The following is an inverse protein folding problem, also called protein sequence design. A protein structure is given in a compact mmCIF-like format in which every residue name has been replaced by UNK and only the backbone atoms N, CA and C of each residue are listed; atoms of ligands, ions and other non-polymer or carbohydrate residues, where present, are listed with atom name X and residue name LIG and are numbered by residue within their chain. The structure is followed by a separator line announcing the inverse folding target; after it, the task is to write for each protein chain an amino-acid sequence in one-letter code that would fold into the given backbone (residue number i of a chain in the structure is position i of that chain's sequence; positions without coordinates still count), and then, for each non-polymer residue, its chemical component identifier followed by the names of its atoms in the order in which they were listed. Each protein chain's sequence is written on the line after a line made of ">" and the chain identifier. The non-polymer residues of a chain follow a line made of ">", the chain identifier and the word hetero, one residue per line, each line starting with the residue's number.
data_IF_032392276083
#
_entry.id   IF_032392276083
#
_cell.length_a   1.000
_cell.length_b   1.000
_cell.length_c   1.000
_cell.angle_alpha   90.00
_cell.angle_beta   90.00
_cell.angle_gamma   90.00
#
_symmetry.space_group_name_H-M   'P 1'
#
loop_
_entity.id
_entity.type
_entity.pdbx_description
1 polymer ?
#
# COMPACT_ATOMS: atom_id res chain seq x y z
N UNK A 1 -12.28 -16.82 -6.75
CA UNK A 1 -11.48 -16.86 -5.51
C UNK A 1 -11.89 -15.30 -5.15
N UNK A 2 -12.31 -15.67 -3.65
CA UNK A 2 -13.19 -14.81 -2.81
C UNK A 2 -12.28 -13.28 -2.38
N UNK A 3 -12.81 -12.50 -2.14
CA UNK A 3 -11.91 -11.43 -1.37
C UNK A 3 -11.26 -11.83 -0.21
N UNK A 4 -11.67 -12.51 0.21
CA UNK A 4 -11.23 -13.38 1.54
C UNK A 4 -9.67 -13.78 1.16
N UNK A 5 -10.02 -14.37 0.38
CA UNK A 5 -8.61 -15.12 0.21
C UNK A 5 -7.40 -14.12 -0.25
N UNK A 6 -8.09 -13.65 -1.47
CA UNK A 6 -7.03 -12.43 -1.89
C UNK A 6 -6.15 -11.75 -0.94
N UNK A 7 -6.67 -11.56 0.08
CA UNK A 7 -6.56 -10.67 1.60
C UNK A 7 -5.83 -11.30 2.14
N UNK A 8 -5.90 -12.57 2.21
CA UNK A 8 -4.87 -13.49 2.94
C UNK A 8 -3.41 -13.52 2.40
N UNK A 9 -3.90 -13.62 1.18
CA UNK A 9 -2.87 -13.64 0.17
C UNK A 9 -1.90 -12.69 0.14
N UNK A 10 -2.28 -11.34 0.21
CA UNK A 10 -1.70 -9.99 0.20
C UNK A 10 -1.11 -9.84 1.66
N UNK A 11 -1.64 -10.45 2.75
CA UNK A 11 -1.49 -10.50 3.89
C UNK A 11 0.00 -11.31 3.97
N UNK A 12 0.08 -12.20 3.46
CA UNK A 12 0.99 -13.40 3.85
C UNK A 12 2.06 -12.67 2.90
N UNK A 13 2.35 -12.20 1.98
CA UNK A 13 3.29 -11.86 1.26
C UNK A 13 3.85 -10.57 1.97
N UNK A 14 3.09 -9.82 2.33
CA UNK A 14 3.56 -8.39 3.40
C UNK A 14 4.42 -8.98 4.44
N UNK A 15 4.12 -10.15 5.26
CA UNK A 15 4.62 -10.58 6.44
C UNK A 15 6.08 -11.06 5.43
N UNK A 16 6.08 -12.01 4.92
CA UNK A 16 6.80 -12.20 3.96
C UNK A 16 8.31 -11.28 3.68
N UNK A 17 7.80 -10.10 2.78
CA UNK A 17 8.26 -9.36 2.63
C UNK A 17 7.86 -7.40 1.88
N UNK A 18 8.71 -6.15 1.80
CA UNK A 18 7.87 -5.13 1.86
C UNK A 18 7.85 -5.44 -0.03
N UNK A 19 6.26 -4.30 -0.21
CA UNK A 19 5.94 -4.49 -1.19
C UNK A 19 4.97 -3.31 -1.90
N UNK A 20 5.15 -2.81 -2.90
CA UNK A 20 4.64 -1.76 -3.55
C UNK A 20 2.88 -2.10 -3.95
N UNK A 21 2.01 -1.54 -4.24
CA UNK A 21 0.57 -1.71 -4.89
C UNK A 21 0.56 -2.65 -5.71
N UNK A 22 1.72 -1.55 -7.43
CA UNK A 22 2.18 -2.59 -8.52
C UNK A 22 2.36 -3.74 -8.27
N UNK A 23 3.50 -3.93 -7.14
CA UNK A 23 3.82 -5.49 -6.94
C UNK A 23 2.75 -6.52 -6.57
N UNK A 24 2.02 -5.86 -5.79
CA UNK A 24 0.83 -6.95 -5.20
C UNK A 24 -0.06 -7.29 -6.06
N UNK A 25 -0.36 -6.10 -7.36
CA UNK A 25 -1.39 -6.26 -8.32
C UNK A 25 -0.66 -7.22 -9.25
N UNK A 26 0.40 -7.24 -9.31
CA UNK A 26 1.03 -8.37 -10.82
C UNK A 26 1.15 -10.05 -10.31
N UNK A 27 1.54 -10.09 -8.47
CA UNK A 27 1.26 -11.36 -7.37
C UNK A 27 -0.02 -12.05 -7.69
N UNK A 28 -1.11 -10.78 -7.98
CA UNK A 28 -2.10 -10.99 -6.97
C UNK A 28 -3.28 -11.30 -8.50
N UNK A 29 -2.72 -11.13 -9.34
CA UNK A 29 -3.43 -10.61 -10.46
C UNK A 29 -4.76 -10.16 -10.46
N UNK A 30 -4.42 -8.96 -9.96
CA UNK A 30 -5.79 -8.21 -9.30
C UNK A 30 -5.34 -6.42 -10.00
N UNK A 31 -6.21 -5.43 -10.57
CA UNK A 31 -6.53 -4.25 -10.91
C UNK A 31 -5.72 -3.62 -9.01
N UNK A 32 -5.01 -2.39 -9.56
CA UNK A 32 -4.51 -1.69 -8.76
C UNK A 32 -5.48 -0.79 -7.84
N UNK A 33 -6.67 -0.59 -8.33
CA UNK A 33 -7.97 -0.59 -7.43
C UNK A 33 -7.71 -0.74 -6.63
N UNK A 34 -8.54 -2.48 -6.59
CA UNK A 34 -8.47 -3.46 -6.17
C UNK A 34 -7.41 -3.68 -5.07
N UNK A 35 -6.61 -3.81 -4.98
CA UNK A 35 -5.00 -3.76 -4.16
C UNK A 35 -5.72 -2.77 -3.03
N UNK A 36 -5.56 -1.21 -3.39
CA UNK A 36 -5.82 -0.81 -2.80
C UNK A 36 -6.63 -0.56 -1.92
N UNK A 37 -7.92 -1.07 -2.05
CA UNK A 37 -9.02 -1.63 -1.23
C UNK A 37 -8.34 -2.36 -0.08
N UNK A 38 -8.07 -3.50 -0.61
CA UNK A 38 -7.52 -4.85 0.09
C UNK A 38 -6.78 -4.25 0.93
N UNK A 39 -5.69 -3.28 0.74
CA UNK A 39 -4.57 -2.65 1.82
C UNK A 39 -5.69 -1.95 2.63
N UNK A 40 -6.54 -1.23 2.34
CA UNK A 40 -7.14 -0.35 3.26
C UNK A 40 -7.86 -1.50 4.61
N UNK A 41 -8.41 -2.57 4.35
CA UNK A 41 -8.68 -3.66 4.83
C UNK A 41 -7.93 -4.00 5.67
N UNK A 42 -6.72 -4.43 5.67
CA UNK A 42 -5.47 -4.99 6.35
C UNK A 42 -5.22 -4.31 7.01
N UNK A 43 -4.86 -3.03 6.70
CA UNK A 43 -4.56 -1.82 7.63
C UNK A 43 -5.35 -1.80 8.77
N UNK A 44 -7.22 -2.19 8.59
CA UNK A 44 -7.85 -1.57 9.97
C UNK A 44 -7.93 -3.00 10.48
N UNK A 45 -8.03 -4.28 9.87
CA UNK A 45 -7.48 -5.66 10.69
C UNK A 45 -6.46 -5.32 11.78
N UNK A 46 -5.60 -4.62 10.98
CA UNK A 46 -3.65 -5.36 11.95
C UNK A 46 -4.16 -4.20 12.86
N UNK A 47 -4.79 -3.13 13.15
CA UNK A 47 -4.62 -2.20 14.03
C UNK A 47 -4.82 -2.79 14.96
N UNK A 48 -5.72 -3.73 15.35
CA UNK A 48 -6.12 -4.41 16.39
C UNK A 48 -5.80 -5.92 17.26
N UNK A 49 -4.71 -5.84 16.23
CA UNK A 49 -3.70 -7.29 16.86
C UNK A 49 -2.59 -7.01 17.30
N UNK A 50 -2.34 -7.87 18.34
CA UNK A 50 -0.87 -7.53 19.28
C UNK A 50 -0.16 -7.87 18.78
N UNK A 51 0.31 -8.88 18.16
CA UNK A 51 1.15 -9.53 17.18
C UNK A 51 1.76 -9.17 16.12
N UNK A 52 1.17 -8.35 15.33
CA UNK A 52 0.96 -8.28 14.13
C UNK A 52 1.06 -6.14 13.43
N UNK A 53 1.85 -5.98 13.16
CA UNK A 53 1.83 -4.41 13.10
C UNK A 53 1.87 -3.98 11.34
N UNK A 54 1.08 -3.05 10.60
CA UNK A 54 1.08 -3.05 9.34
C UNK A 54 1.90 -1.48 9.40
N UNK A 55 3.03 -1.82 8.48
CA UNK A 55 3.46 -0.77 8.12
C UNK A 55 4.09 0.18 6.95
N UNK A 56 3.89 1.38 6.82
CA UNK A 56 3.61 1.87 5.54
C UNK A 56 4.57 3.15 5.42
N UNK A 57 5.70 2.97 4.53
CA UNK A 57 6.98 3.60 3.69
C UNK A 57 5.61 4.51 2.99
N UNK A 58 5.66 5.76 3.36
CA UNK A 58 4.91 6.91 2.45
C UNK A 58 5.50 6.92 1.25
N UNK A 59 4.33 7.36 0.24
CA UNK A 59 4.96 7.96 -1.27
C UNK A 59 5.51 8.71 -1.01
N UNK A 60 6.09 9.04 -2.09
CA UNK A 60 7.44 10.09 -2.19
C UNK A 60 7.54 10.76 -3.53
N UNK A 61 7.05 12.42 -3.47
CA UNK A 61 7.91 12.71 -4.34
C UNK A 61 9.01 12.84 -5.37
N UNK A 62 9.26 12.42 -6.75
CA UNK A 62 10.64 12.14 -7.24
C UNK A 62 11.65 13.47 -7.54
N UNK A 63 10.13 14.97 -7.60
CA UNK A 63 10.54 15.58 -8.15
C UNK A 63 10.95 16.78 -7.04
N UNK A 64 10.29 17.13 -5.93
CA UNK A 64 10.48 17.59 -4.68
C UNK A 64 10.61 17.59 -3.33
N UNK A 65 10.91 15.85 -3.59
CA UNK A 65 11.21 15.09 -2.10
C UNK A 65 10.01 15.33 -0.90
N UNK A 66 8.48 15.97 -1.04
CA UNK A 66 7.03 15.83 -0.47
C UNK A 66 7.06 13.73 -0.23
N UNK A 67 6.59 13.97 1.31
CA UNK A 67 6.58 12.88 1.61
C UNK A 67 5.46 12.97 2.81
N UNK A 68 4.74 14.20 2.69
CA UNK A 68 3.38 14.36 3.59
C UNK A 68 2.02 14.29 3.20
N UNK A 69 1.84 13.27 2.34
CA UNK A 69 0.66 12.62 1.41
C UNK A 69 -0.63 12.54 2.81
N UNK A 70 -1.71 12.79 3.12
CA UNK A 70 -2.31 12.31 4.25
C UNK A 70 -3.57 11.37 4.06
N UNK A 71 -2.79 9.72 3.32
CA UNK A 71 -3.68 9.06 3.18
C UNK A 71 -2.51 8.30 2.41
N UNK A 72 -1.18 7.24 2.99
CA UNK A 72 -0.35 6.61 2.48
C UNK A 72 -0.55 5.26 1.79
N UNK A 73 -2.18 5.13 2.01
CA UNK A 73 -2.80 3.67 1.37
C UNK A 73 -3.70 3.93 -0.17
N UNK A 74 -3.97 5.37 -0.13
CA UNK A 74 -3.96 5.76 -1.82
C UNK A 74 -3.32 6.42 -1.91
N UNK A 75 -2.58 5.68 -3.67
CA UNK A 75 -1.97 6.72 -4.18
C UNK A 75 -2.04 7.91 -5.20
N UNK A 76 -1.26 8.72 -4.72
CA UNK A 76 -1.88 10.04 -5.00
C UNK A 76 -1.11 10.72 -6.08
N UNK A 77 -2.33 11.34 -6.87
CA UNK A 77 -2.04 11.42 -8.71
C UNK A 77 -1.07 12.64 -9.11
N UNK A 78 -1.42 13.34 -7.95
CA UNK A 78 0.00 14.31 -8.27
C UNK A 78 0.60 15.25 -6.82
N UNK A 79 1.48 15.44 -6.50
CA UNK A 79 1.76 16.66 -5.54
C UNK A 79 1.29 17.79 -5.45
N UNK A 80 1.10 17.97 -4.26
CA UNK A 80 0.71 19.15 -3.84
C UNK A 80 1.63 20.33 -3.49
N UNK A 81 2.93 20.15 -3.96
CA UNK A 81 3.53 21.10 -3.32
C UNK A 81 3.90 21.47 -4.52
N UNK A 82 4.63 20.67 -4.96
CA UNK A 82 5.17 20.98 -7.09
C UNK A 82 4.07 20.47 -8.43
N UNK A 83 2.94 19.86 -7.88
CA UNK A 83 2.41 19.46 -8.89
C UNK A 83 2.73 18.22 -9.84
N UNK A 84 3.93 17.68 -9.76
CA UNK A 84 4.38 17.01 -10.34
C UNK A 84 3.66 15.50 -10.30
N UNK A 85 3.67 14.67 -11.56
CA UNK A 85 2.94 13.40 -11.50
C UNK A 85 3.74 12.43 -11.17
N UNK A 86 5.37 12.95 -10.70
CA UNK A 86 6.40 11.56 -10.53
C UNK A 86 6.38 11.48 -9.46
N UNK A 87 5.58 10.93 -9.01
CA UNK A 87 5.75 10.06 -7.03
C UNK A 87 5.82 8.23 -7.30
N UNK A 88 6.46 7.81 -6.03
CA UNK A 88 6.80 6.77 -5.78
C UNK A 88 5.61 6.31 -4.81
N UNK A 89 5.50 4.61 -5.40
CA UNK A 89 4.59 4.31 -4.57
C UNK A 89 5.01 3.78 -3.31
N UNK A 90 3.98 3.79 -2.29
CA UNK A 90 4.02 3.78 -0.87
C UNK A 90 4.58 2.41 -0.86
N UNK A 91 5.32 2.12 0.15
CA UNK A 91 5.88 0.20 0.31
C UNK A 91 4.79 0.26 1.49
N UNK A 92 4.37 -1.66 1.46
CA UNK A 92 3.43 -1.88 2.71
C UNK A 92 4.62 -3.25 3.24
N UNK A 93 4.39 -3.26 4.51
CA UNK A 93 5.38 -4.55 4.93
C UNK A 93 4.35 -4.49 6.64
N UNK A 94 4.43 -6.04 6.95
CA UNK A 94 3.34 -6.75 8.18
C UNK A 94 4.59 -7.15 9.08
N UNK A 95 4.85 -6.72 10.09
CA UNK A 95 5.75 -7.21 10.88
C UNK A 95 5.49 -7.88 12.23
#
# INVERSE_FOLDING_TARGET
>A
MTDSTRRERLAETLVDRPATASELATELDAPASTVYQDLKHVARSHRYKDDAEFLVAPPECTNCGFSAFDDPVNYPSRCPECRSESIEEAVFKIE
#
